data_IF_693760995036
#
_entry.id   IF_693760995036
#
_cell.length_a   1.000
_cell.length_b   1.000
_cell.length_c   1.000
_cell.angle_alpha   90.00
_cell.angle_beta   90.00
_cell.angle_gamma   90.00
#
_symmetry.space_group_name_H-M   'P 1'
#
loop_
_entity.id
_entity.type
_entity.pdbx_description
1 polymer ?
#
# COMPACT_ATOMS: atom_id res chain seq x y z
N UNK A 1 -22.98 9.66 -61.14
CA UNK A 1 -22.72 8.44 -60.80
C UNK A 1 -21.87 7.59 -60.04
N UNK A 2 -20.57 8.27 -59.86
CA UNK A 2 -19.01 7.20 -59.51
C UNK A 2 -18.76 8.17 -58.62
N UNK A 3 -19.34 9.13 -57.57
CA UNK A 3 -18.62 9.51 -56.10
C UNK A 3 -19.36 8.65 -55.20
N UNK A 4 -20.35 7.46 -55.13
CA UNK A 4 -20.84 7.10 -54.28
C UNK A 4 -19.95 5.78 -54.00
N UNK A 5 -19.10 4.90 -55.08
CA UNK A 5 -18.57 3.65 -54.75
C UNK A 5 -17.10 4.43 -54.13
N UNK A 6 -16.51 5.29 -53.93
CA UNK A 6 -15.28 5.71 -53.38
C UNK A 6 -15.39 5.37 -51.93
N UNK A 7 -16.93 6.13 -51.55
CA UNK A 7 -17.07 6.05 -49.54
C UNK A 7 -16.92 4.58 -49.23
N UNK A 8 -18.09 4.32 -50.16
CA UNK A 8 -18.32 2.62 -49.90
C UNK A 8 -16.88 1.91 -49.85
N UNK A 9 -16.02 2.10 -50.13
CA UNK A 9 -14.86 1.07 -50.23
C UNK A 9 -13.98 1.65 -48.64
N UNK A 10 -13.80 3.32 -48.97
CA UNK A 10 -13.34 3.91 -47.44
C UNK A 10 -14.11 3.05 -45.97
N UNK A 11 -15.45 2.98 -45.86
CA UNK A 11 -16.07 2.57 -44.84
C UNK A 11 -16.27 1.28 -44.76
N UNK A 12 -15.58 0.45 -45.81
CA UNK A 12 -15.36 -1.06 -45.36
C UNK A 12 -14.20 -1.28 -45.09
N UNK A 13 -12.98 -0.73 -45.16
CA UNK A 13 -11.45 -0.41 -44.47
C UNK A 13 -11.45 -0.12 -43.44
N UNK A 14 -12.10 1.22 -43.05
CA UNK A 14 -11.88 1.18 -41.46
C UNK A 14 -12.79 0.67 -40.41
N UNK A 15 -14.26 -0.10 -41.06
CA UNK A 15 -15.08 -1.01 -40.43
C UNK A 15 -14.01 -2.30 -39.94
N UNK A 16 -13.39 -2.95 -41.31
CA UNK A 16 -12.17 -3.66 -40.65
C UNK A 16 -11.41 -3.73 -39.85
N UNK A 17 -10.78 -2.00 -39.90
CA UNK A 17 -9.74 -1.76 -39.26
C UNK A 17 -10.15 -1.71 -37.34
N UNK A 18 -11.38 -1.64 -37.13
CA UNK A 18 -12.22 -1.64 -35.93
C UNK A 18 -12.51 -2.99 -35.14
N UNK A 19 -12.67 -3.95 -36.16
CA UNK A 19 -13.11 -5.53 -36.07
C UNK A 19 -11.48 -6.03 -35.19
N UNK A 20 -10.31 -5.44 -35.77
CA UNK A 20 -9.15 -6.34 -35.73
C UNK A 20 -8.37 -5.71 -34.13
N UNK A 21 -8.86 -4.61 -33.82
CA UNK A 21 -8.36 -4.44 -32.34
C UNK A 21 -9.45 -4.82 -31.30
N UNK A 22 -10.50 -5.17 -31.15
CA UNK A 22 -10.96 -6.15 -30.37
C UNK A 22 -10.70 -7.00 -29.67
N UNK A 23 -9.50 -7.93 -30.03
CA UNK A 23 -9.07 -8.78 -29.86
C UNK A 23 -7.64 -9.01 -29.09
N UNK A 24 -7.52 -7.80 -28.40
CA UNK A 24 -6.42 -7.74 -26.94
C UNK A 24 -6.86 -8.82 -26.42
N UNK A 25 -5.99 -9.68 -25.57
CA UNK A 25 -6.29 -10.15 -24.06
C UNK A 25 -5.94 -9.39 -23.23
N UNK A 26 -6.98 -8.98 -22.74
CA UNK A 26 -6.51 -8.23 -21.19
C UNK A 26 -5.81 -8.79 -20.69
N UNK A 27 -4.54 -9.45 -20.45
CA UNK A 27 -3.57 -9.66 -19.76
C UNK A 27 -2.69 -8.57 -19.29
N UNK A 28 -3.16 -7.58 -18.80
CA UNK A 28 -2.16 -7.27 -18.07
C UNK A 28 -2.76 -7.33 -16.35
N UNK A 29 -2.91 -8.94 -16.16
CA UNK A 29 -3.26 -8.98 -14.64
C UNK A 29 -1.64 -8.65 -14.48
N UNK A 30 -1.31 -7.97 -13.93
CA UNK A 30 0.40 -7.50 -12.81
C UNK A 30 0.01 -8.57 -11.75
N UNK A 31 -0.01 -9.66 -12.25
CA UNK A 31 0.34 -10.77 -10.51
C UNK A 31 1.79 -10.23 -10.01
N UNK A 32 1.40 -9.73 -8.67
CA UNK A 32 2.18 -9.56 -8.03
C UNK A 32 2.68 -11.53 -7.47
N UNK A 33 3.81 -11.54 -7.13
CA UNK A 33 4.12 -13.01 -6.99
C UNK A 33 4.14 -12.26 -5.29
N UNK A 34 2.84 -12.61 -4.72
CA UNK A 34 2.65 -12.88 -3.94
C UNK A 34 1.90 -14.11 -2.78
N UNK A 35 3.19 -15.06 -2.87
CA UNK A 35 2.65 -15.93 -2.11
C UNK A 35 3.95 -16.88 -1.63
N UNK A 36 4.86 -16.17 -0.69
CA UNK A 36 5.58 -17.06 0.14
C UNK A 36 5.00 -17.55 1.27
N UNK A 37 3.92 -18.26 1.38
CA UNK A 37 3.25 -19.24 2.07
C UNK A 37 4.47 -20.10 3.36
N UNK A 38 4.92 -18.63 4.01
CA UNK A 38 5.80 -19.48 5.23
C UNK A 38 4.64 -20.79 5.60
N UNK A 39 4.95 -21.57 5.04
CA UNK A 39 4.35 -23.02 5.61
C UNK A 39 5.30 -22.88 7.05
N UNK A 40 4.83 -22.76 8.21
CA UNK A 40 5.09 -22.84 9.77
C UNK A 40 4.43 -24.23 9.88
N UNK A 41 5.55 -25.76 9.57
CA UNK A 41 5.09 -26.47 10.30
C UNK A 41 5.16 -26.53 11.89
N UNK A 42 4.26 -26.30 12.26
CA UNK A 42 4.25 -26.82 13.76
C UNK A 42 4.19 -27.77 14.03
N UNK A 43 5.19 -29.05 13.99
CA UNK A 43 6.26 -30.03 14.28
C UNK A 43 5.14 -30.26 15.95
N UNK A 44 4.06 -30.97 15.92
CA UNK A 44 3.76 -31.14 17.51
C UNK A 44 4.39 -31.97 17.70
N UNK A 45 5.20 -32.13 18.01
CA UNK A 45 5.80 -33.29 18.70
C UNK A 45 4.91 -33.59 20.09
N UNK A 46 4.27 -34.46 20.40
CA UNK A 46 3.13 -35.41 20.90
C UNK A 46 3.86 -35.44 22.59
N UNK A 47 4.08 -34.68 23.09
CA UNK A 47 4.98 -34.36 24.62
C UNK A 47 4.02 -36.06 25.46
N UNK A 48 4.77 -37.10 25.66
CA UNK A 48 4.65 -38.33 25.93
C UNK A 48 4.35 -37.63 27.65
N UNK A 49 2.87 -38.11 28.34
CA UNK A 49 2.71 -38.05 29.51
C UNK A 49 4.02 -38.56 30.42
N UNK A 50 5.11 -38.12 30.93
CA UNK A 50 5.82 -38.59 31.81
C UNK A 50 5.32 -38.44 33.47
N UNK A 51 4.96 -39.00 34.23
CA UNK A 51 4.63 -39.05 35.14
C UNK A 51 5.39 -38.38 36.25
N UNK A 52 5.13 -36.58 36.35
CA UNK A 52 5.57 -36.07 37.32
C UNK A 52 5.69 -36.42 38.59
N UNK A 53 6.46 -36.88 39.50
CA UNK A 53 6.32 -36.89 41.09
C UNK A 53 5.94 -36.04 41.84
N UNK A 54 4.87 -36.14 42.40
CA UNK A 54 4.51 -34.70 43.40
C UNK A 54 5.51 -34.42 44.35
N UNK A 55 6.34 -33.47 44.02
CA UNK A 55 7.16 -32.32 44.43
C UNK A 55 6.08 -31.53 45.56
N UNK A 56 6.22 -31.15 46.72
CA UNK A 56 5.02 -30.71 47.30
C UNK A 56 6.01 -29.43 47.30
N UNK A 57 4.66 -28.48 47.63
CA UNK A 57 4.77 -26.54 47.05
C UNK A 57 5.25 -26.32 47.55
N UNK A 58 6.52 -26.61 48.67
CA UNK A 58 7.51 -25.49 49.71
C UNK A 58 8.60 -25.33 48.88
N UNK A 59 8.59 -26.32 48.21
CA UNK A 59 10.86 -26.10 47.23
C UNK A 59 10.43 -24.99 46.10
N UNK A 60 9.17 -24.78 45.51
CA UNK A 60 9.38 -24.07 44.27
C UNK A 60 8.86 -22.32 45.24
N UNK A 61 9.40 -21.86 46.10
CA UNK A 61 9.40 -20.44 46.07
C UNK A 61 10.72 -20.05 46.79
N UNK A 62 11.69 -20.81 45.90
CA UNK A 62 12.70 -19.59 45.87
C UNK A 62 12.55 -18.45 45.36
N UNK A 63 12.98 -17.56 45.84
CA UNK A 63 12.88 -16.09 45.65
C UNK A 63 13.37 -15.83 44.11
N UNK A 64 11.99 -15.49 42.90
CA UNK A 64 12.26 -15.54 41.68
C UNK A 64 12.54 -13.88 41.44
N UNK A 65 13.37 -13.58 41.70
CA UNK A 65 13.61 -11.96 41.57
C UNK A 65 13.15 -11.46 40.39
N UNK A 66 11.68 -10.98 40.14
CA UNK A 66 10.87 -10.37 39.28
C UNK A 66 11.94 -8.90 38.79
N UNK A 67 12.95 -8.93 39.40
CA UNK A 67 12.96 -7.34 38.73
C UNK A 67 14.49 -7.87 37.95
N UNK A 68 14.92 -9.09 37.53
CA UNK A 68 16.04 -9.07 36.25
C UNK A 68 15.36 -10.18 34.94
N UNK A 69 14.77 -10.13 34.60
CA UNK A 69 13.53 -10.61 33.75
C UNK A 69 13.55 -9.72 32.51
N UNK A 70 13.77 -10.00 31.21
CA UNK A 70 13.82 -8.85 30.09
C UNK A 70 12.28 -8.38 29.52
N UNK A 71 11.39 -9.02 30.05
CA UNK A 71 10.09 -9.33 29.55
C UNK A 71 9.40 -7.77 29.52
N UNK A 72 9.97 -7.50 30.92
CA UNK A 72 9.27 -5.84 31.33
C UNK A 72 10.02 -4.19 29.71
N UNK A 73 11.33 -4.91 29.44
CA UNK A 73 11.67 -4.28 28.50
C UNK A 73 11.04 -4.54 27.63
N UNK A 74 10.79 -5.49 27.01
CA UNK A 74 10.16 -5.83 25.71
C UNK A 74 8.37 -5.28 25.44
N UNK A 75 7.79 -5.18 26.67
CA UNK A 75 6.45 -4.69 26.59
C UNK A 75 6.35 -3.39 26.67
N UNK A 76 7.13 -2.80 27.24
CA UNK A 76 7.66 -1.21 27.20
C UNK A 76 8.18 -0.47 25.42
N UNK A 77 8.83 -1.11 24.94
CA UNK A 77 9.34 -1.47 23.76
C UNK A 77 7.86 -1.42 22.64
N UNK A 78 6.97 -2.16 22.92
CA UNK A 78 6.18 -2.32 22.08
C UNK A 78 4.97 -1.01 22.18
N UNK A 79 4.81 -1.17 23.31
CA UNK A 79 3.72 -0.22 23.43
C UNK A 79 4.13 1.41 23.37
N UNK A 80 5.45 1.29 23.14
CA UNK A 80 6.15 3.03 22.75
C UNK A 80 5.78 3.08 21.32
N UNK A 81 6.02 1.71 20.31
CA UNK A 81 6.10 1.64 19.15
C UNK A 81 4.39 1.37 18.95
N UNK A 82 3.52 0.70 19.47
CA UNK A 82 2.07 1.00 19.05
C UNK A 82 1.44 2.66 19.12
N UNK A 83 2.21 3.35 20.21
CA UNK A 83 1.70 4.57 20.87
C UNK A 83 2.32 5.80 19.37
N UNK A 84 3.51 5.34 18.72
CA UNK A 84 3.84 6.31 17.64
C UNK A 84 3.67 5.96 16.14
N UNK A 85 2.81 4.61 15.96
CA UNK A 85 2.52 4.33 14.99
C UNK A 85 1.11 4.93 15.31
N UNK A 86 0.22 4.87 16.14
CA UNK A 86 -1.45 5.51 16.26
C UNK A 86 -1.19 7.16 16.32
N UNK A 87 0.03 7.97 17.00
CA UNK A 87 -0.22 9.41 16.59
C UNK A 87 0.35 9.55 15.14
N UNK A 88 1.32 8.87 14.30
CA UNK A 88 1.52 9.05 12.73
C UNK A 88 0.26 8.89 12.10
N UNK A 89 -1.03 8.15 12.47
CA UNK A 89 -2.11 7.78 11.89
C UNK A 89 -3.20 9.21 12.33
N UNK A 90 -2.71 9.36 13.83
CA UNK A 90 -4.13 10.83 14.11
C UNK A 90 -3.46 11.73 13.19
N UNK A 91 -1.80 11.63 12.94
CA UNK A 91 -1.11 13.39 12.52
C UNK A 91 -1.29 13.21 11.19
N UNK A 92 -1.19 11.96 10.43
CA UNK A 92 -2.26 12.12 8.46
C UNK A 92 -3.33 12.29 8.20
N UNK A 93 -4.44 12.23 9.25
CA UNK A 93 -5.76 12.67 9.25
C UNK A 93 -5.81 14.22 8.75
N UNK A 94 -5.06 14.95 8.93
CA UNK A 94 -5.06 16.49 8.68
C UNK A 94 -3.71 16.79 7.05
N UNK A 95 -3.92 17.58 6.49
CA UNK A 95 -3.25 17.53 5.23
C UNK A 95 -2.13 17.96 5.71
N UNK A 96 -1.82 18.58 6.51
CA UNK A 96 -0.28 19.14 6.80
C UNK A 96 0.53 17.86 7.59
N UNK A 97 -0.51 17.06 8.59
CA UNK A 97 0.63 16.20 8.71
C UNK A 97 0.42 14.73 7.94
N UNK A 98 -0.63 14.56 6.89
CA UNK A 98 -0.53 14.16 5.79
C UNK A 98 1.03 13.80 5.17
N UNK A 99 1.09 15.17 4.62
CA UNK A 99 2.46 15.94 3.98
C UNK A 99 4.00 15.88 4.89
N UNK A 100 3.83 16.04 5.89
CA UNK A 100 4.48 15.81 7.22
C UNK A 100 5.07 14.07 7.25
N UNK A 101 4.13 13.46 7.29
CA UNK A 101 4.29 12.22 7.10
C UNK A 101 4.71 11.22 5.94
N UNK A 102 4.17 11.41 4.66
CA UNK A 102 4.93 11.57 3.53
C UNK A 102 6.04 11.73 3.21
N UNK A 103 6.48 13.20 3.86
CA UNK A 103 8.41 13.43 3.62
C UNK A 103 8.84 12.56 4.33
N UNK A 104 8.79 12.36 5.49
CA UNK A 104 9.31 11.04 6.18
C UNK A 104 9.45 9.65 6.03
N UNK A 105 8.54 9.19 5.51
CA UNK A 105 7.95 7.74 4.52
C UNK A 105 9.17 8.00 3.49
N UNK A 106 8.40 8.93 2.92
CA UNK A 106 9.63 9.31 1.50
C UNK A 106 10.94 9.47 1.50
N UNK A 107 11.77 9.83 2.64
CA UNK A 107 12.92 10.00 2.94
C UNK A 107 13.80 8.45 3.73
N UNK A 108 12.64 7.64 4.40
CA UNK A 108 13.35 6.69 5.13
C UNK A 108 12.82 5.92 4.59
N UNK A 109 11.87 5.63 4.09
CA UNK A 109 11.57 4.11 3.37
C UNK A 109 11.83 3.57 2.08
N UNK A 110 12.02 5.09 1.49
CA UNK A 110 12.41 4.80 0.04
C UNK A 110 13.56 5.89 -0.44
N UNK A 111 14.35 6.11 0.33
CA UNK A 111 15.13 6.81 0.18
C UNK A 111 15.70 8.38 -0.49
N UNK A 112 14.11 8.74 -0.47
CA UNK A 112 14.22 9.78 -1.64
C UNK A 112 14.18 11.11 -1.13
N UNK A 113 14.43 12.20 -1.80
CA UNK A 113 15.30 13.24 -0.90
C UNK A 113 13.89 14.85 -1.14
N UNK A 114 13.75 15.67 -0.53
CA UNK A 114 12.86 16.94 -0.59
C UNK A 114 12.39 17.09 -2.03
N UNK A 115 13.22 17.39 -3.13
CA UNK A 115 12.59 17.66 -4.61
C UNK A 115 12.07 16.77 -4.94
N UNK A 116 11.80 15.14 -4.67
CA UNK A 116 11.04 14.04 -4.65
C UNK A 116 9.83 14.56 -3.97
N UNK A 117 9.76 14.97 -2.49
CA UNK A 117 8.62 15.57 -1.96
C UNK A 117 8.33 16.67 -2.92
N UNK A 118 9.12 17.37 -3.52
CA UNK A 118 7.62 18.80 -3.80
C UNK A 118 7.38 18.39 -5.16
N UNK A 119 7.77 17.28 -6.08
CA UNK A 119 6.99 16.28 -7.20
C UNK A 119 5.58 15.75 -6.79
N UNK A 120 5.42 15.19 -5.33
CA UNK A 120 4.92 14.49 -5.00
C UNK A 120 3.60 15.22 -4.46
N UNK A 121 3.85 16.13 -3.80
CA UNK A 121 3.33 17.40 -3.23
C UNK A 121 2.22 17.82 -4.22
N UNK A 122 3.33 18.50 -5.59
CA UNK A 122 2.58 18.41 -6.93
C UNK A 122 1.60 17.79 -7.33
N UNK A 123 1.76 16.71 -7.49
CA UNK A 123 0.87 15.25 -7.91
C UNK A 123 -0.72 14.82 -7.02
N UNK A 124 -0.06 14.69 -5.58
CA UNK A 124 -1.23 14.55 -5.10
C UNK A 124 -2.13 15.81 -4.33
N UNK A 125 -1.43 16.99 -4.88
CA UNK A 125 -2.29 18.06 -4.90
C UNK A 125 -3.56 17.86 -5.57
N UNK A 126 -3.26 17.69 -6.67
CA UNK A 126 -3.81 17.55 -7.82
C UNK A 126 -5.18 16.28 -7.98
N UNK A 127 -4.61 14.91 -7.39
CA UNK A 127 -5.48 13.92 -7.45
C UNK A 127 -6.31 14.40 -6.14
N UNK A 128 -6.29 14.88 -5.21
CA UNK A 128 -7.24 14.57 -3.95
C UNK A 128 -6.92 15.81 -2.99
N UNK A 129 -5.81 16.62 -3.20
CA UNK A 129 -5.70 17.88 -2.24
C UNK A 129 -4.79 17.41 -0.53
N UNK A 130 -4.59 16.20 -0.86
CA UNK A 130 -3.67 15.15 0.10
C UNK A 130 -4.97 14.75 1.54
N UNK A 131 -6.17 14.75 0.84
CA UNK A 131 -7.57 14.39 0.97
C UNK A 131 -7.50 12.50 1.05
N UNK A 132 -7.38 11.72 2.81
CA UNK A 132 -7.24 10.67 2.78
C UNK A 132 -8.64 10.29 2.53
N UNK A 133 -9.82 11.09 2.60
CA UNK A 133 -11.19 10.60 2.49
C UNK A 133 -11.56 11.08 1.03
N UNK A 134 -10.89 11.50 0.22
CA UNK A 134 -11.58 11.18 -1.63
C UNK A 134 -11.94 10.49 -1.81
N UNK A 135 -12.92 11.03 -2.58
CA UNK A 135 -13.64 9.53 -3.74
C UNK A 135 -14.44 9.81 -4.81
N UNK A 136 -13.98 9.59 -5.64
CA UNK A 136 -14.40 9.88 -6.86
C UNK A 136 -16.10 8.92 -7.00
N UNK A 137 -16.91 9.14 -6.97
CA UNK A 137 -18.11 8.23 -7.67
C UNK A 137 -18.50 7.81 -8.89
N UNK A 138 -17.85 8.15 -9.68
CA UNK A 138 -17.46 8.05 -11.08
C UNK A 138 -16.87 6.76 -11.74
N UNK A 139 -15.51 7.18 -10.76
CA UNK A 139 -14.42 5.95 -11.61
C UNK A 139 -14.53 5.07 -10.11
N UNK A 140 -14.82 5.15 -8.52
CA UNK A 140 -14.29 4.78 -7.57
C UNK A 140 -12.78 4.70 -7.03
N UNK A 141 -12.14 5.83 -7.79
CA UNK A 141 -10.69 5.84 -7.29
C UNK A 141 -10.70 7.05 -6.08
N UNK A 142 -10.04 6.50 -5.02
CA UNK A 142 -10.00 6.57 -3.08
C UNK A 142 -8.62 7.25 -2.65
N UNK A 143 -8.98 8.02 -1.79
CA UNK A 143 -7.76 8.54 -1.13
C UNK A 143 -6.91 9.23 -1.39
N UNK A 144 -5.60 9.71 -0.64
CA UNK A 144 -4.68 10.55 -0.75
C UNK A 144 -4.18 10.43 -2.51
N UNK A 145 -3.74 9.12 -3.01
CA UNK A 145 -3.20 8.75 -4.42
C UNK A 145 -4.03 8.52 -5.08
N UNK A 146 -5.42 8.54 -4.99
CA UNK A 146 -6.56 8.55 -6.09
C UNK A 146 -6.82 6.59 -6.56
N UNK A 147 -6.14 5.84 -5.52
CA UNK A 147 -6.26 4.52 -6.20
C UNK A 147 -7.71 3.85 -6.75
N UNK A 148 -6.89 3.14 -7.71
CA UNK A 148 -7.97 2.47 -8.92
C UNK A 148 -7.84 1.05 -8.97
N UNK A 149 -8.64 0.32 -9.00
CA UNK A 149 -9.53 0.18 -7.95
C UNK A 149 -8.67 0.24 -6.35
N UNK A 150 -9.98 0.95 -5.46
CA UNK A 150 -9.33 1.44 -4.48
C UNK A 150 -8.65 0.02 -3.30
N UNK A 151 -9.01 -1.26 -3.86
CA UNK A 151 -9.25 -2.69 -3.44
C UNK A 151 -7.63 -2.82 -3.25
N UNK A 152 -6.60 -2.36 -3.93
CA UNK A 152 -5.12 -2.38 -4.42
C UNK A 152 -4.57 -2.04 -3.71
N UNK A 153 -4.79 -1.55 -2.37
CA UNK A 153 -4.13 -0.56 -1.10
C UNK A 153 -4.41 -2.03 0.15
N UNK A 154 -5.07 -3.07 -0.12
CA UNK A 154 -5.01 -3.52 0.89
C UNK A 154 -3.76 -4.82 0.73
N UNK A 155 -3.12 -4.61 -0.13
CA UNK A 155 -1.85 -4.89 0.04
C UNK A 155 -1.00 -4.13 1.08
N UNK A 156 -0.92 -3.10 1.33
CA UNK A 156 -0.06 -2.25 2.46
C UNK A 156 -0.98 -2.47 3.57
N UNK A 157 -2.38 -2.63 3.69
CA UNK A 157 -3.11 -2.44 5.06
C UNK A 157 -4.66 -2.79 4.90
N UNK A 158 -5.42 -3.40 4.98
CA UNK A 158 -6.50 -4.03 5.37
C UNK A 158 -7.11 -2.48 5.78
N UNK A 159 -7.20 -1.67 6.63
CA UNK A 159 -7.66 -0.95 7.07
C UNK A 159 -7.28 1.12 5.95
N UNK A 160 -7.12 0.95 5.22
CA UNK A 160 -6.98 1.93 3.67
C UNK A 160 -7.71 2.88 4.00
N UNK A 161 -8.91 2.31 4.31
CA UNK A 161 -10.09 3.15 3.98
C UNK A 161 -10.04 4.33 4.70
N UNK A 162 -9.46 3.95 5.75
CA UNK A 162 -9.49 4.93 7.39
C UNK A 162 -8.17 5.53 7.87
N UNK A 163 -6.87 4.73 7.25
CA UNK A 163 -5.98 4.98 7.71
C UNK A 163 -5.27 5.69 6.27
N UNK A 164 -4.46 6.70 6.81
CA UNK A 164 -4.06 7.46 5.89
C UNK A 164 -2.16 6.64 5.29
N UNK A 165 -1.76 6.60 6.13
CA UNK A 165 -0.38 6.17 6.39
C UNK A 165 -0.41 5.05 5.14
N UNK A 166 -1.45 4.12 5.44
CA UNK A 166 -1.44 2.98 4.82
C UNK A 166 -1.50 3.27 3.02
N UNK A 167 -3.02 4.90 2.76
CA UNK A 167 -2.14 5.10 1.58
C UNK A 167 -1.49 5.50 0.70
N UNK A 168 -0.76 6.31 1.79
CA UNK A 168 0.60 7.14 1.63
C UNK A 168 1.38 6.22 1.20
N UNK A 169 2.01 4.81 2.07
CA UNK A 169 2.83 3.86 1.22
C UNK A 169 2.04 3.23 0.37
N UNK A 170 1.02 2.68 0.03
CA UNK A 170 0.48 2.59 -1.35
C UNK A 170 0.84 3.30 -2.53
N UNK A 171 0.62 4.60 -2.17
CA UNK A 171 1.04 5.26 -3.46
C UNK A 171 2.58 5.84 -3.69
N UNK A 172 3.28 5.49 -2.48
CA UNK A 172 4.34 5.88 -3.15
C UNK A 172 4.88 4.78 -3.66
N UNK A 173 4.90 2.97 -3.05
CA UNK A 173 5.14 2.38 -3.85
C UNK A 173 4.60 2.05 -5.23
N UNK A 174 3.24 2.23 -5.31
CA UNK A 174 3.06 2.11 -6.87
C UNK A 174 3.47 3.14 -7.66
N UNK A 175 4.41 4.61 -7.22
CA UNK A 175 4.94 5.40 -8.15
C UNK A 175 6.41 5.05 -8.60
N UNK A 176 6.98 4.15 -7.30
CA UNK A 176 7.88 3.52 -7.33
C UNK A 176 8.53 2.12 -8.21
N UNK A 177 7.34 1.77 -8.75
CA UNK A 177 7.02 0.39 -9.33
C UNK A 177 6.74 0.77 -10.85
N UNK A 178 6.09 1.69 -11.20
CA UNK A 178 5.42 2.35 -12.59
C UNK A 178 6.27 3.55 -13.30
N UNK A 179 6.57 4.42 -12.10
CA UNK A 179 7.65 5.19 -12.58
C UNK A 179 9.16 5.48 -12.00
N UNK A 180 9.21 4.94 -11.22
CA UNK A 180 10.87 4.64 -10.53
C UNK A 180 10.80 5.61 -9.10
N UNK A 181 10.29 7.59 -9.77
CA UNK A 181 10.31 8.70 -8.76
C UNK A 181 8.86 9.05 -8.98
N UNK A 182 8.96 10.09 -7.78
CA UNK A 182 7.40 11.22 -7.64
C UNK A 182 7.77 12.08 -8.84
N UNK A 183 8.98 12.49 -9.37
CA UNK A 183 8.83 13.79 -10.61
C UNK A 183 9.11 12.97 -11.52
N UNK A 184 9.20 11.76 -12.28
CA UNK A 184 8.71 10.94 -13.08
C UNK A 184 7.21 10.83 -13.36
N UNK A 185 7.01 10.27 -12.49
CA UNK A 185 5.29 10.33 -12.10
C UNK A 185 4.92 11.58 -12.49
N UNK A 186 4.65 12.93 -11.89
CA UNK A 186 4.57 14.14 -11.56
C UNK A 186 4.82 14.57 -13.62
N UNK A 187 5.27 14.03 -14.04
CA UNK A 187 6.20 14.53 -15.38
C UNK A 187 5.07 14.22 -16.10
N UNK A 188 4.81 12.99 -16.35
CA UNK A 188 3.60 11.88 -16.95
C UNK A 188 2.26 12.41 -16.78
N UNK A 189 1.99 12.59 -15.75
CA UNK A 189 1.15 13.47 -15.32
C UNK A 189 0.73 14.91 -16.26
N UNK A 190 1.60 15.56 -15.81
CA UNK A 190 1.53 17.18 -16.78
C UNK A 190 1.87 16.62 -18.12
N UNK A 191 2.00 15.85 -19.06
CA UNK A 191 1.30 15.24 -20.44
C UNK A 191 0.40 14.55 -20.94
N UNK A 192 0.03 13.89 -19.70
CA UNK A 192 -0.96 12.75 -19.84
C UNK A 192 -2.15 12.98 -19.10
N UNK A 193 -2.45 14.00 -17.81
CA UNK A 193 -3.44 14.08 -16.95
C UNK A 193 -3.61 12.96 -16.23
N UNK A 194 -2.89 11.28 -16.32
CA UNK A 194 -2.93 10.84 -15.31
C UNK A 194 -1.66 10.10 -14.74
N UNK A 195 -1.44 9.01 -13.67
CA UNK A 195 -0.72 8.32 -13.42
C UNK A 195 -0.71 7.50 -12.75
#
# INVERSE_FOLDING_TARGET
>A
MKLRSKYVAIWSVIAAMLFLTSALPSAYGLEFPMTTRIDIEVETKALTTQEVPALTAAALYGSIDLAATPVGAVFSSDLALVSSISRQVEMARSIVGAKKVAKVILSEEFGMNDSQFSCLNSLWTKESHWNYKAHNPRSGAHGIAQALPAEKMSVVGTDWRTNPVTQIRWGLRYITMRYDTPCKAWSHFKAKRYY
#
